data_IF_147785506523
#
_entry.id   IF_147785506523
#
_cell.length_a   1.000
_cell.length_b   1.000
_cell.length_c   1.000
_cell.angle_alpha   90.00
_cell.angle_beta   90.00
_cell.angle_gamma   90.00
#
_symmetry.space_group_name_H-M   'P 1'
#
loop_
_entity.id
_entity.type
_entity.pdbx_description
1 polymer ?
#
# COMPACT_ATOMS: atom_id res chain seq x y z
N UNK A 1 -14.58 33.40 -60.69
CA UNK A 1 -15.03 32.40 -60.39
C UNK A 1 -13.49 31.58 -59.21
N UNK A 2 -14.11 31.81 -58.12
CA UNK A 2 -12.87 31.88 -57.17
C UNK A 2 -13.03 30.62 -56.24
N UNK A 3 -12.51 29.53 -56.87
CA UNK A 3 -12.54 28.26 -56.16
C UNK A 3 -11.37 28.76 -54.90
N UNK A 4 -11.71 28.71 -54.18
CA UNK A 4 -11.74 28.29 -52.59
C UNK A 4 -11.20 26.64 -51.95
N UNK A 5 -10.02 26.30 -52.17
CA UNK A 5 -9.98 25.01 -51.84
C UNK A 5 -9.67 24.89 -50.44
N UNK A 6 -10.90 23.92 -49.54
CA UNK A 6 -10.97 24.17 -48.58
C UNK A 6 -10.20 22.76 -47.89
N UNK A 7 -9.42 23.98 -46.55
CA UNK A 7 -8.41 23.13 -45.87
C UNK A 7 -8.84 22.05 -45.21
N UNK A 8 -8.51 20.46 -45.83
CA UNK A 8 -9.25 19.76 -44.94
C UNK A 8 -8.19 19.12 -44.06
N UNK A 9 -8.08 19.45 -42.71
CA UNK A 9 -7.18 19.24 -41.47
C UNK A 9 -7.95 19.42 -40.47
N UNK A 10 -8.95 18.51 -40.05
CA UNK A 10 -9.13 18.14 -38.81
C UNK A 10 -9.18 16.82 -38.73
N UNK A 11 -9.23 17.05 -37.34
CA UNK A 11 -9.63 14.83 -36.82
C UNK A 11 -8.45 14.13 -36.64
N UNK A 12 -7.41 14.14 -36.29
CA UNK A 12 -5.83 13.91 -35.83
C UNK A 12 -6.39 13.97 -34.08
N UNK A 13 -7.09 14.18 -33.32
CA UNK A 13 -6.88 14.52 -32.29
C UNK A 13 -8.12 13.76 -31.40
N UNK A 14 -8.20 12.54 -31.05
CA UNK A 14 -9.07 11.44 -30.28
C UNK A 14 -9.05 9.88 -30.40
N UNK A 15 -7.67 10.04 -29.12
CA UNK A 15 -6.78 8.75 -29.28
C UNK A 15 -6.08 8.80 -27.92
N UNK A 16 -6.03 9.80 -26.80
CA UNK A 16 -5.57 9.82 -25.44
C UNK A 16 -6.45 10.09 -24.60
N UNK A 17 -7.54 9.78 -24.38
CA UNK A 17 -8.59 9.00 -23.66
C UNK A 17 -8.08 7.58 -23.07
N UNK A 18 -6.37 7.23 -23.12
CA UNK A 18 -6.54 6.37 -22.09
C UNK A 18 -7.53 6.41 -21.41
N UNK A 19 -8.82 5.74 -20.94
CA UNK A 19 -9.49 5.41 -19.79
C UNK A 19 -8.40 4.99 -18.38
N UNK A 20 -8.60 6.27 -17.94
CA UNK A 20 -7.47 6.04 -16.51
C UNK A 20 -9.10 5.66 -15.95
N UNK A 21 -8.73 4.20 -15.98
CA UNK A 21 -9.82 3.24 -15.47
C UNK A 21 -9.79 3.25 -13.33
N UNK A 22 -10.26 4.72 -13.25
CA UNK A 22 -10.04 5.64 -12.23
C UNK A 22 -11.40 4.57 -10.69
N UNK A 23 -11.47 3.04 -10.81
CA UNK A 23 -12.10 2.50 -10.18
C UNK A 23 -11.42 2.68 -9.28
N UNK A 24 -11.65 2.80 -7.90
CA UNK A 24 -10.64 2.63 -6.37
C UNK A 24 -10.18 0.97 -6.47
N UNK A 25 -9.03 1.21 -6.46
CA UNK A 25 -8.65 -0.21 -5.68
C UNK A 25 -9.13 -0.90 -4.40
N UNK A 26 -9.93 -1.62 -4.54
CA UNK A 26 -10.34 -1.88 -2.85
C UNK A 26 -10.21 -2.48 -2.18
N UNK A 27 -9.36 -1.61 -1.00
CA UNK A 27 -8.18 -2.08 -0.22
C UNK A 27 -8.98 -3.14 0.28
N UNK A 28 -7.99 -4.34 0.40
CA UNK A 28 -8.41 -5.59 1.30
C UNK A 28 -8.20 -5.20 2.55
N UNK A 29 -10.07 -6.03 3.13
CA UNK A 29 -9.78 -6.17 4.60
C UNK A 29 -8.40 -7.05 5.56
N UNK A 30 -8.00 -5.41 6.25
CA UNK A 30 -6.89 -5.90 6.94
C UNK A 30 -7.24 -6.90 7.98
N UNK A 31 -7.31 -8.17 7.67
CA UNK A 31 -7.38 -8.78 9.63
C UNK A 31 -5.29 -8.97 9.53
N UNK A 32 -6.34 -8.49 11.27
CA UNK A 32 -4.44 -8.13 12.16
C UNK A 32 -4.92 -9.02 12.98
N UNK A 33 -3.75 -10.20 12.97
CA UNK A 33 -3.33 -11.79 13.70
C UNK A 33 -3.11 -10.81 15.28
N UNK A 34 -3.79 -11.46 16.57
CA UNK A 34 -3.23 -10.80 18.08
C UNK A 34 -2.33 -11.62 18.40
N UNK A 35 -1.10 -11.09 18.14
CA UNK A 35 0.06 -11.57 18.12
C UNK A 35 1.09 -11.25 19.51
N UNK A 36 0.26 -9.91 20.63
CA UNK A 36 1.31 -10.16 22.14
C UNK A 36 -0.17 -9.28 22.90
N UNK A 37 0.34 -9.91 24.15
CA UNK A 37 -0.41 -9.78 25.07
C UNK A 37 -0.47 -8.14 25.87
N UNK A 38 0.67 -7.44 24.59
CA UNK A 38 1.57 -6.25 25.40
C UNK A 38 0.74 -5.00 24.19
N UNK A 39 -0.57 -4.11 24.84
CA UNK A 39 -1.40 -3.46 23.95
C UNK A 39 -0.29 -2.65 22.82
N UNK A 40 0.86 -1.55 23.84
CA UNK A 40 1.52 -1.38 22.50
C UNK A 40 2.24 -2.07 21.80
N UNK A 41 2.84 -3.04 21.54
CA UNK A 41 3.22 -3.86 20.57
C UNK A 41 2.31 -4.39 20.08
N UNK A 42 1.20 -5.26 20.37
CA UNK A 42 -0.19 -5.36 19.39
C UNK A 42 -0.60 -3.91 18.83
N UNK A 43 -0.30 -2.69 19.15
CA UNK A 43 -1.42 -1.58 18.21
C UNK A 43 0.44 -1.38 17.08
N UNK A 44 1.78 -1.32 17.61
CA UNK A 44 3.15 -1.17 16.95
C UNK A 44 3.15 -2.02 15.84
N UNK A 45 2.66 -3.61 16.28
CA UNK A 45 2.21 -4.49 15.10
C UNK A 45 1.33 -3.40 13.78
N UNK A 46 0.23 -4.28 14.38
CA UNK A 46 -1.51 -3.50 13.28
C UNK A 46 -0.56 -2.38 12.87
N UNK A 47 -0.06 -1.67 13.15
CA UNK A 47 0.61 -0.40 12.17
C UNK A 47 1.41 -0.35 11.57
N UNK A 48 2.58 -1.54 11.57
CA UNK A 48 3.14 -2.20 10.77
C UNK A 48 2.53 -2.70 9.27
N UNK A 49 1.68 -3.69 9.79
CA UNK A 49 0.42 -4.06 9.13
C UNK A 49 0.14 -3.60 7.64
N UNK A 50 -0.47 -2.40 8.21
CA UNK A 50 -1.57 -1.33 7.87
C UNK A 50 -0.49 -0.51 6.67
N UNK A 51 0.57 0.02 7.62
CA UNK A 51 1.05 1.14 6.71
C UNK A 51 2.12 0.22 5.20
N UNK A 52 2.90 -1.14 5.77
CA UNK A 52 3.19 -2.11 4.70
C UNK A 52 1.90 -2.52 3.68
N UNK A 53 1.12 -2.69 3.95
CA UNK A 53 -0.06 -3.23 2.90
C UNK A 53 -0.51 -1.90 1.95
N UNK A 54 -0.36 -0.37 2.66
CA UNK A 54 -1.29 0.57 1.96
C UNK A 54 0.44 1.08 1.14
N UNK A 55 1.35 0.74 1.03
CA UNK A 55 2.71 0.82 0.72
C UNK A 55 2.48 0.35 -0.89
N UNK A 56 2.62 -1.23 -0.34
CA UNK A 56 2.49 -1.92 -1.76
C UNK A 56 1.20 -1.92 -2.30
N UNK A 57 0.14 -1.87 -2.16
CA UNK A 57 -0.83 -0.96 -3.01
C UNK A 57 -0.61 0.00 -4.02
N UNK A 58 -0.01 0.91 -2.97
CA UNK A 58 0.15 2.24 -3.72
C UNK A 58 1.66 2.59 -4.67
N UNK A 59 2.61 1.88 -4.35
CA UNK A 59 3.35 0.98 -4.97
C UNK A 59 2.92 0.62 -6.73
N UNK A 60 2.51 -0.45 -6.13
CA UNK A 60 1.90 -0.97 -7.48
C UNK A 60 0.76 -0.92 -8.35
N UNK A 61 0.46 0.75 -8.95
CA UNK A 61 -1.38 0.98 -9.57
C UNK A 61 -1.09 -0.05 -10.80
N UNK A 62 -2.78 -0.58 -10.46
CA UNK A 62 -2.82 -1.26 -11.84
C UNK A 62 -2.22 -3.00 -12.07
N UNK A 63 -1.46 -3.60 -10.64
CA UNK A 63 -1.41 -4.61 -10.59
C UNK A 63 -2.94 -5.42 -9.97
N UNK A 64 -3.05 -6.62 -10.70
CA UNK A 64 -4.17 -7.38 -10.68
C UNK A 64 -4.05 -7.67 -9.13
N UNK A 65 -5.26 -7.52 -8.40
CA UNK A 65 -5.81 -7.90 -7.22
C UNK A 65 -5.29 -9.22 -6.77
N UNK A 66 -5.28 -10.36 -7.26
CA UNK A 66 -4.93 -11.70 -7.02
C UNK A 66 -3.24 -11.96 -7.15
N UNK A 67 -1.86 -10.85 -7.59
CA UNK A 67 -0.92 -10.23 -7.49
C UNK A 67 -0.60 -9.72 -6.03
N UNK A 68 -1.53 -8.72 -6.33
CA UNK A 68 -1.32 -7.70 -4.80
C UNK A 68 -1.59 -8.76 -3.86
N UNK A 69 -2.27 -9.49 -3.48
CA UNK A 69 -2.68 -10.17 -2.51
C UNK A 69 -1.47 -11.50 -2.29
N UNK A 70 -0.49 -11.84 -3.21
CA UNK A 70 0.15 -12.78 -3.37
C UNK A 70 1.27 -11.81 -2.31
N UNK A 71 1.34 -11.09 -3.36
CA UNK A 71 2.85 -9.53 -2.77
C UNK A 71 2.25 -9.23 -1.22
N UNK A 72 1.21 -9.04 -0.81
CA UNK A 72 0.97 -9.11 0.67
C UNK A 72 0.86 -9.76 1.89
N UNK A 73 1.30 -11.35 1.09
CA UNK A 73 1.42 -12.35 2.14
C UNK A 73 2.50 -12.83 2.95
N UNK A 74 3.32 -12.45 2.41
CA UNK A 74 4.38 -12.29 3.56
C UNK A 74 4.57 -10.88 4.54
N UNK A 75 3.30 -9.71 4.61
CA UNK A 75 3.44 -8.58 5.48
C UNK A 75 3.19 -8.92 6.89
N UNK A 76 2.39 -10.05 7.26
CA UNK A 76 2.56 -10.64 9.22
C UNK A 76 3.60 -10.97 9.38
N UNK A 77 4.48 -11.72 8.80
CA UNK A 77 5.67 -12.58 9.23
C UNK A 77 6.81 -11.57 9.25
N UNK A 78 6.78 -10.57 8.31
CA UNK A 78 8.03 -9.34 8.19
C UNK A 78 7.75 -8.55 9.12
N UNK A 79 6.46 -7.58 9.37
CA UNK A 79 5.89 -7.05 11.03
C UNK A 79 5.83 -7.97 12.12
N UNK A 80 6.13 -8.92 12.24
CA UNK A 80 6.32 -9.53 13.37
C UNK A 80 7.84 -10.21 13.61
N UNK A 81 8.61 -10.24 12.73
CA UNK A 81 9.79 -9.88 12.39
C UNK A 81 10.65 -8.70 13.11
N UNK A 82 9.68 -7.38 12.65
CA UNK A 82 10.88 -6.49 12.57
C UNK A 82 9.68 -5.64 14.15
N UNK A 83 8.57 -5.99 14.34
CA UNK A 83 8.26 -5.51 16.44
C UNK A 83 8.12 -6.19 17.12
N UNK A 84 7.12 -7.74 16.77
CA UNK A 84 6.99 -8.70 17.97
C UNK A 84 8.38 -9.29 18.58
N UNK A 85 9.15 -9.90 17.64
CA UNK A 85 10.70 -10.10 18.01
C UNK A 85 11.33 -9.41 18.69
N UNK A 86 11.65 -7.99 18.13
CA UNK A 86 13.02 -7.44 18.84
C UNK A 86 12.11 -6.98 20.53
N UNK A 87 10.53 -6.93 20.61
CA UNK A 87 10.21 -6.29 21.85
C UNK A 87 9.91 -7.63 22.55
N UNK A 88 9.99 -8.71 22.47
CA UNK A 88 9.59 -9.77 23.50
C UNK A 88 10.85 -10.11 23.46
N UNK A 89 12.32 -9.60 22.78
CA UNK A 89 13.83 -9.74 23.86
C UNK A 89 14.10 -8.89 24.74
N UNK A 90 13.47 -7.98 23.92
CA UNK A 90 13.65 -6.78 25.06
C UNK A 90 12.63 -5.56 25.16
N UNK A 91 12.14 -5.08 25.78
CA UNK A 91 10.66 -4.16 25.43
C UNK A 91 11.87 -2.69 25.79
N UNK A 92 12.33 -2.73 26.83
CA UNK A 92 13.19 -1.58 26.98
C UNK A 92 14.57 -1.14 26.45
N UNK A 93 14.66 -2.19 25.20
CA UNK A 93 15.80 -2.29 24.10
C UNK A 93 15.57 -0.95 23.21
N UNK A 94 16.40 -0.81 22.52
CA UNK A 94 16.67 0.51 21.61
C UNK A 94 15.66 0.04 20.12
N UNK A 95 15.96 -1.38 19.63
CA UNK A 95 15.23 -1.70 18.74
C UNK A 95 13.67 -1.40 18.78
N UNK A 96 13.34 -2.27 20.11
CA UNK A 96 12.04 -1.84 20.26
C UNK A 96 11.51 -0.66 20.68
N UNK A 97 11.81 0.01 21.11
CA UNK A 97 11.49 1.31 21.68
C UNK A 97 11.90 2.17 20.06
N UNK A 98 12.68 2.37 19.11
CA UNK A 98 12.53 2.38 17.79
C UNK A 98 11.27 1.75 16.86
N UNK A 99 11.26 1.00 17.17
CA UNK A 99 9.59 0.73 16.48
C UNK A 99 8.21 0.90 16.84
N UNK A 100 8.43 1.16 18.06
CA UNK A 100 7.17 1.75 18.94
C UNK A 100 6.95 2.92 18.56
N UNK A 101 8.06 3.82 18.33
CA UNK A 101 7.87 5.26 18.01
C UNK A 101 7.80 5.35 16.67
N UNK A 102 8.33 4.96 15.70
CA UNK A 102 7.82 4.94 14.19
C UNK A 102 6.49 4.42 13.63
N UNK A 103 5.80 3.64 14.61
CA UNK A 103 4.14 3.54 14.86
C UNK A 103 3.02 4.15 15.28
N UNK A 104 3.61 5.22 16.40
CA UNK A 104 3.21 5.48 18.00
C UNK A 104 1.44 6.16 16.94
N UNK A 105 1.79 6.96 16.17
CA UNK A 105 0.99 8.11 15.45
C UNK A 105 0.26 7.59 14.37
N UNK A 106 0.39 6.05 13.93
CA UNK A 106 -0.26 5.55 12.55
C UNK A 106 -1.67 4.69 12.43
#
# INVERSE_FOLDING_TARGET
>A
MFKISTFSSLFLFALLTACSDNTPQQMPQLTVANVSNDATIQATYAGCIRDMTHGLINDNPGVEQDIIKMMLQPVPEMCHGYVVKPCAKDINGFLCKTMIEDYKDK
#
